data_IF_202386021004
#
_entry.id   IF_202386021004
#
_cell.length_a   1.000
_cell.length_b   1.000
_cell.length_c   1.000
_cell.angle_alpha   90.00
_cell.angle_beta   90.00
_cell.angle_gamma   90.00
#
_symmetry.space_group_name_H-M   'P 1'
#
loop_
_entity.id
_entity.type
_entity.pdbx_description
1 polymer ?
#
# COMPACT_ATOMS: atom_id res chain seq x y z
N UNK A 1 -4.74 -3.98 -35.25
CA UNK A 1 -4.02 -2.93 -33.68
C UNK A 1 -5.28 -2.24 -33.50
N UNK A 2 -5.52 -2.59 -32.03
CA UNK A 2 -6.47 -1.59 -31.32
C UNK A 2 -5.93 0.13 -31.33
N UNK A 3 -6.80 0.64 -32.19
CA UNK A 3 -5.96 1.94 -32.30
C UNK A 3 -6.83 2.77 -30.61
N UNK A 4 -5.35 2.79 -30.05
CA UNK A 4 -5.05 4.00 -28.69
C UNK A 4 -6.25 5.24 -29.02
N UNK A 5 -6.03 5.64 -30.15
CA UNK A 5 -6.37 7.09 -30.66
C UNK A 5 -7.78 7.08 -30.84
N UNK A 6 -8.62 7.32 -30.04
CA UNK A 6 -10.28 7.49 -30.24
C UNK A 6 -10.40 8.40 -30.76
N UNK A 7 -10.03 9.56 -31.16
CA UNK A 7 -10.07 10.90 -31.64
C UNK A 7 -10.13 10.50 -33.28
N UNK A 8 -9.50 9.28 -33.96
CA UNK A 8 -9.20 9.24 -34.96
C UNK A 8 -10.90 8.09 -35.27
N UNK A 9 -11.34 7.66 -34.92
CA UNK A 9 -12.50 7.41 -34.86
C UNK A 9 -13.84 8.05 -34.45
N UNK A 10 -13.98 8.79 -33.64
CA UNK A 10 -14.80 10.04 -33.76
C UNK A 10 -14.72 11.15 -34.18
N UNK A 11 -14.92 11.36 -35.48
CA UNK A 11 -14.96 13.08 -35.89
C UNK A 11 -16.12 13.73 -35.78
N UNK A 12 -16.96 13.89 -35.01
CA UNK A 12 -17.99 15.26 -34.12
C UNK A 12 -17.11 15.74 -33.37
N UNK A 13 -16.49 17.01 -33.41
CA UNK A 13 -15.52 17.52 -32.54
C UNK A 13 -16.54 18.15 -31.24
N UNK A 14 -18.33 18.24 -31.34
CA UNK A 14 -18.97 18.11 -30.31
C UNK A 14 -18.82 16.61 -29.44
N UNK A 15 -18.82 15.75 -30.04
CA UNK A 15 -18.25 14.83 -29.16
C UNK A 15 -17.07 14.05 -28.41
N UNK A 16 -16.01 14.97 -29.30
CA UNK A 16 -15.00 14.43 -29.41
C UNK A 16 -14.64 15.63 -27.40
N UNK A 17 -14.95 16.57 -27.92
CA UNK A 17 -15.57 17.73 -26.12
C UNK A 17 -16.17 16.76 -25.19
N UNK A 18 -17.03 16.05 -25.46
CA UNK A 18 -17.85 15.21 -23.87
C UNK A 18 -16.74 14.60 -23.93
N UNK A 19 -16.46 13.51 -24.60
CA UNK A 19 -15.34 12.62 -24.14
C UNK A 19 -14.11 13.13 -23.58
N UNK A 20 -13.46 13.92 -23.82
CA UNK A 20 -12.75 14.61 -23.24
C UNK A 20 -12.82 15.36 -22.16
N UNK A 21 -14.41 16.04 -21.56
CA UNK A 21 -14.54 16.38 -20.41
C UNK A 21 -14.93 14.98 -19.47
N UNK A 22 -15.44 13.78 -19.90
CA UNK A 22 -15.40 12.65 -19.12
C UNK A 22 -13.89 11.83 -18.88
N UNK A 23 -13.37 11.91 -19.64
CA UNK A 23 -11.97 11.50 -19.38
C UNK A 23 -11.30 12.01 -18.35
N UNK A 24 -11.62 13.86 -18.25
CA UNK A 24 -10.59 14.34 -17.40
C UNK A 24 -11.31 14.49 -15.99
N UNK A 25 -13.06 14.36 -15.71
CA UNK A 25 -13.70 14.85 -14.74
C UNK A 25 -14.77 13.68 -14.06
N UNK A 26 -14.58 12.45 -15.12
CA UNK A 26 -15.59 11.17 -15.03
C UNK A 26 -14.84 10.55 -13.37
N UNK A 27 -15.85 10.47 -12.24
CA UNK A 27 -15.93 10.29 -11.02
C UNK A 27 -15.56 8.29 -11.11
N UNK A 28 -15.92 7.94 -12.25
CA UNK A 28 -15.70 6.45 -12.15
C UNK A 28 -14.03 6.29 -12.69
N UNK A 29 -13.78 6.84 -13.66
CA UNK A 29 -12.48 6.88 -14.05
C UNK A 29 -11.43 6.67 -13.00
N UNK A 30 -11.45 8.53 -12.17
CA UNK A 30 -10.88 8.50 -11.02
C UNK A 30 -10.65 7.17 -10.33
N UNK A 31 -12.17 6.54 -9.88
CA UNK A 31 -12.42 5.40 -8.90
C UNK A 31 -11.68 4.08 -9.32
N UNK A 32 -11.28 4.16 -10.75
CA UNK A 32 -11.25 3.07 -11.44
C UNK A 32 -9.18 3.34 -11.29
N UNK A 33 -8.79 4.24 -11.02
CA UNK A 33 -7.22 4.90 -10.88
C UNK A 33 -7.21 3.94 -9.94
N UNK A 34 -7.89 4.77 -8.41
CA UNK A 34 -7.73 4.99 -6.96
C UNK A 34 -7.84 3.08 -6.92
N UNK A 35 -8.88 2.11 -7.63
CA UNK A 35 -8.94 1.08 -7.48
C UNK A 35 -7.29 -0.14 -7.78
N UNK A 36 -6.58 0.63 -8.92
CA UNK A 36 -5.45 0.30 -9.58
C UNK A 36 -4.26 0.82 -8.29
N UNK A 37 -4.48 1.61 -7.95
CA UNK A 37 -3.21 1.83 -6.61
C UNK A 37 -3.57 1.32 -5.66
N UNK A 38 -4.85 1.03 -5.27
CA UNK A 38 -5.06 0.10 -4.31
C UNK A 38 -4.29 -1.64 -4.43
N UNK A 39 -4.89 -1.68 -5.81
CA UNK A 39 -4.58 -2.94 -5.78
C UNK A 39 -2.57 -3.22 -5.83
N UNK A 40 -2.05 -2.23 -6.33
CA UNK A 40 -0.70 -1.87 -6.33
C UNK A 40 -0.22 -1.85 -4.96
N UNK A 41 -0.53 -0.97 -3.86
CA UNK A 41 -0.25 -1.02 -2.50
C UNK A 41 -0.53 -2.54 -2.06
N UNK A 42 -2.02 -2.87 -2.19
CA UNK A 42 -1.94 -4.59 -1.92
C UNK A 42 -0.77 -5.34 -2.39
N UNK A 43 -0.52 -5.52 -3.39
CA UNK A 43 0.86 -5.98 -4.16
C UNK A 43 1.85 -5.48 -3.89
N UNK A 44 2.45 -4.62 -3.20
CA UNK A 44 3.54 -3.96 -2.47
C UNK A 44 3.70 -4.80 -0.92
N UNK A 45 2.25 -4.90 -0.18
CA UNK A 45 2.53 -5.05 1.28
C UNK A 45 2.52 -7.48 0.77
N UNK A 46 1.87 -7.85 -0.72
CA UNK A 46 2.15 -8.66 -0.24
C UNK A 46 3.62 -9.24 -0.65
N UNK A 47 4.16 -8.38 -1.76
CA UNK A 47 5.82 -8.95 -1.82
C UNK A 47 6.96 -8.55 -0.80
N UNK A 48 6.30 -7.48 0.15
CA UNK A 48 7.15 -7.22 1.51
C UNK A 48 7.06 -8.43 2.47
N UNK A 49 6.02 -9.32 2.21
CA UNK A 49 6.11 -10.30 3.15
C UNK A 49 7.07 -11.76 3.02
N UNK A 50 7.74 -11.52 1.25
CA UNK A 50 9.11 -11.89 1.42
C UNK A 50 10.47 -11.96 1.72
N UNK A 51 10.62 -10.96 2.52
CA UNK A 51 11.44 -10.24 3.05
C UNK A 51 11.23 -10.30 4.95
N UNK A 52 12.26 -10.79 5.70
CA UNK A 52 12.40 -10.45 7.01
C UNK A 52 11.62 -9.00 7.60
N UNK A 53 11.66 -9.21 8.22
CA UNK A 53 10.54 -8.05 8.92
C UNK A 53 11.57 -7.57 10.59
N UNK A 54 11.58 -6.18 10.42
CA UNK A 54 12.73 -5.49 11.38
C UNK A 54 11.81 -5.10 12.12
N UNK A 55 11.71 -4.74 13.59
CA UNK A 55 11.09 -4.07 14.58
C UNK A 55 11.85 -3.49 15.37
N UNK A 56 11.60 -2.05 15.87
CA UNK A 56 12.06 -1.71 17.21
C UNK A 56 10.81 -0.94 17.83
N UNK A 57 10.91 -1.35 19.22
CA UNK A 57 10.13 -0.73 20.24
C UNK A 57 10.99 0.12 21.75
N UNK A 58 10.50 1.55 21.71
CA UNK A 58 10.85 1.95 23.05
C UNK A 58 9.35 2.32 23.98
N UNK A 59 9.53 1.73 24.99
CA UNK A 59 8.80 2.10 26.42
C UNK A 59 9.16 2.86 27.57
N UNK A 60 8.28 3.64 27.70
CA UNK A 60 8.43 4.20 29.42
C UNK A 60 7.24 4.14 29.74
N UNK A 61 7.44 3.82 31.40
CA UNK A 61 6.53 3.21 32.22
C UNK A 61 6.82 4.47 33.34
N UNK A 62 5.53 5.10 33.66
CA UNK A 62 5.92 5.66 34.90
C UNK A 62 5.14 5.31 36.13
N UNK A 63 5.41 5.00 36.93
CA UNK A 63 5.04 4.49 37.84
C UNK A 63 4.42 5.31 39.45
N UNK A 64 3.49 5.08 40.54
CA UNK A 64 3.57 5.88 41.83
C UNK A 64 2.90 5.21 42.90
N UNK A 65 3.69 4.66 43.59
CA UNK A 65 3.43 3.81 45.16
C UNK A 65 3.39 4.78 45.97
N UNK A 66 2.42 4.15 47.01
CA UNK A 66 2.16 4.91 48.44
C UNK A 66 3.49 4.60 49.23
N UNK A 67 4.08 3.51 49.02
CA UNK A 67 5.34 3.00 49.72
C UNK A 67 6.49 3.40 49.15
N UNK A 68 6.48 3.43 47.83
CA UNK A 68 7.59 3.53 47.34
C UNK A 68 7.87 5.24 46.72
N UNK A 69 6.75 6.07 46.30
CA UNK A 69 7.20 6.93 45.74
C UNK A 69 7.05 6.61 44.18
N UNK A 70 7.63 7.36 43.12
CA UNK A 70 7.34 7.53 42.18
C UNK A 70 8.88 6.95 41.13
N UNK A 71 8.71 5.99 40.32
CA UNK A 71 9.27 5.53 39.75
C UNK A 71 8.96 5.79 38.23
N UNK A 72 10.30 5.55 37.49
CA UNK A 72 10.65 5.63 35.94
C UNK A 72 10.70 4.45 35.33
N UNK A 73 10.89 3.75 34.61
CA UNK A 73 11.49 2.70 33.73
C UNK A 73 11.01 3.25 32.35
N UNK A 74 12.03 2.98 31.73
CA UNK A 74 12.33 2.76 29.95
C UNK A 74 13.21 1.88 29.28
N UNK A 75 12.64 1.21 28.24
CA UNK A 75 12.69 -0.45 27.71
C UNK A 75 12.88 0.14 25.82
N UNK A 76 14.14 -0.29 25.82
CA UNK A 76 14.57 -0.54 24.40
C UNK A 76 14.32 -1.65 23.68
N UNK A 77 13.74 -2.07 22.73
CA UNK A 77 13.97 -3.66 22.27
C UNK A 77 13.70 -3.77 20.78
N UNK A 78 14.81 -4.18 19.97
CA UNK A 78 14.78 -4.39 18.82
C UNK A 78 14.46 -5.78 18.47
N UNK A 79 13.88 -6.63 17.41
CA UNK A 79 13.21 -7.82 16.99
C UNK A 79 13.49 -7.89 15.21
N UNK A 80 13.83 -9.04 14.75
CA UNK A 80 13.58 -9.37 13.42
C UNK A 80 13.29 -10.91 13.33
N UNK A 81 12.20 -10.86 12.72
CA UNK A 81 11.14 -12.10 12.45
C UNK A 81 12.39 -12.99 12.07
N UNK A 82 12.17 -14.54 12.05
CA UNK A 82 12.97 -15.39 11.59
C UNK A 82 12.49 -15.82 10.18
N UNK A 83 13.59 -15.92 9.20
CA UNK A 83 13.08 -15.40 7.58
C UNK A 83 13.67 -16.96 7.23
N UNK A 84 12.72 -17.79 6.31
CA UNK A 84 12.61 -18.97 5.23
C UNK A 84 13.23 -18.43 3.97
N UNK A 85 14.38 -18.96 3.91
CA UNK A 85 14.72 -18.73 1.98
C UNK A 85 13.62 -19.19 0.87
N UNK A 86 13.01 -18.50 0.22
CA UNK A 86 12.11 -19.23 -0.59
C UNK A 86 13.17 -19.58 -1.69
N UNK A 87 13.67 -20.92 -1.75
CA UNK A 87 14.38 -21.77 -3.08
C UNK A 87 13.78 -22.10 -3.97
N UNK A 88 12.32 -22.26 -3.92
CA UNK A 88 11.46 -22.96 -5.42
C UNK A 88 9.65 -22.37 -5.25
N UNK A 89 9.62 -20.89 -4.67
CA UNK A 89 8.60 -20.23 -5.02
C UNK A 89 8.04 -20.44 -4.62
N UNK A 90 7.19 -21.05 -3.54
CA UNK A 90 6.12 -21.63 -3.19
C UNK A 90 5.18 -20.21 -2.33
N UNK A 91 5.90 -19.15 -1.92
CA UNK A 91 4.99 -17.93 -1.49
C UNK A 91 4.61 -17.03 -2.55
N UNK A 92 5.14 -17.33 -3.45
CA UNK A 92 4.65 -16.68 -4.80
C UNK A 92 3.91 -17.21 -5.25
N UNK A 93 3.32 -18.76 -5.22
CA UNK A 93 2.00 -19.28 -5.62
C UNK A 93 0.81 -19.15 -4.99
N UNK A 94 0.50 -18.24 -3.85
CA UNK A 94 -0.10 -17.85 -3.13
C UNK A 94 -1.21 -16.46 -3.03
N UNK A 95 -0.24 -15.20 -4.31
CA UNK A 95 -0.98 -14.21 -5.12
C UNK A 95 -2.00 -14.72 -5.95
#
# INVERSE_FOLDING_TARGET
AISHDWQQVIHDPRLQQVVTIALNSNRDVQKAIADIDSARALYGQTNASLFPTVNAALSSTRSRSLANGTGTTAEADGTVSSYTLDLFGRNQSLS
#
